data_IF_398310579969
#
_entry.id   IF_398310579969
#
_cell.length_a   1.000
_cell.length_b   1.000
_cell.length_c   1.000
_cell.angle_alpha   90.00
_cell.angle_beta   90.00
_cell.angle_gamma   90.00
#
_symmetry.space_group_name_H-M   'P 1'
#
loop_
_entity.id
_entity.type
_entity.pdbx_description
1 polymer ?
#
# COMPACT_ATOMS: atom_id res chain seq x y z
N UNK A 1 0.78 32.87 20.51
CA UNK A 1 1.72 32.39 19.04
C UNK A 1 1.45 33.09 18.25
N UNK A 2 3.10 32.96 17.04
CA UNK A 2 2.80 34.12 16.31
C UNK A 2 1.58 33.70 14.61
N UNK A 3 1.46 35.03 14.43
CA UNK A 3 0.74 35.15 13.23
C UNK A 3 1.06 35.53 11.54
N UNK A 4 0.16 35.22 11.02
CA UNK A 4 0.76 35.80 9.32
C UNK A 4 1.59 36.94 9.15
N UNK A 5 1.92 37.74 10.79
CA UNK A 5 2.56 39.25 10.37
C UNK A 5 4.07 39.23 11.07
N UNK A 6 4.36 37.83 11.50
CA UNK A 6 5.34 37.53 12.40
C UNK A 6 7.06 38.31 11.49
N UNK A 7 7.08 37.91 10.07
CA UNK A 7 7.97 38.38 9.34
C UNK A 7 8.18 39.74 9.45
N UNK A 8 6.83 40.83 9.57
CA UNK A 8 7.05 41.81 9.85
C UNK A 8 7.38 42.81 11.00
N UNK A 9 6.75 41.76 11.78
CA UNK A 9 6.44 42.42 13.45
C UNK A 9 8.79 42.17 13.24
N UNK A 10 9.36 40.90 13.32
CA UNK A 10 10.55 40.82 13.21
C UNK A 10 11.49 41.65 12.79
N UNK A 11 10.99 42.21 11.68
CA UNK A 11 11.81 43.07 10.71
C UNK A 11 11.21 44.46 11.60
N UNK A 12 10.22 45.24 12.30
CA UNK A 12 10.02 46.43 13.14
C UNK A 12 10.42 46.24 14.02
N UNK A 13 10.66 45.26 14.64
CA UNK A 13 11.60 44.61 16.02
C UNK A 13 12.97 44.83 15.99
N UNK A 14 13.50 44.89 14.82
CA UNK A 14 15.10 44.69 14.92
C UNK A 14 15.19 46.31 13.95
N UNK A 15 14.67 46.82 13.82
CA UNK A 15 14.54 48.57 13.28
C UNK A 15 14.47 49.28 14.39
N UNK A 16 13.36 49.03 15.57
CA UNK A 16 13.70 49.60 16.44
C UNK A 16 14.56 48.95 17.66
N UNK A 17 15.29 47.77 17.47
CA UNK A 17 16.54 48.22 18.41
C UNK A 17 17.48 48.88 17.78
N UNK A 18 17.74 48.84 16.39
CA UNK A 18 19.04 50.01 15.77
C UNK A 18 18.45 51.23 15.85
N UNK A 19 17.43 51.56 15.73
CA UNK A 19 16.91 53.26 16.57
C UNK A 19 16.97 53.60 17.32
N UNK A 20 16.94 53.00 18.42
CA UNK A 20 17.65 53.34 20.07
C UNK A 20 18.73 53.07 20.13
N UNK A 21 19.49 52.30 19.20
CA UNK A 21 21.30 52.40 19.11
C UNK A 21 21.65 54.00 18.10
N UNK A 22 20.86 54.55 17.07
CA UNK A 22 21.71 55.46 16.40
C UNK A 22 20.83 56.40 16.94
N UNK A 23 20.04 56.60 18.37
CA UNK A 23 19.65 57.93 19.30
C UNK A 23 20.19 57.86 20.14
N UNK A 24 21.39 57.35 20.45
CA UNK A 24 22.22 57.11 21.55
C UNK A 24 23.16 58.25 21.53
N UNK A 25 23.42 58.97 22.53
CA UNK A 25 24.02 60.30 22.75
C UNK A 25 25.68 60.70 22.13
N UNK A 26 26.06 59.51 22.19
CA UNK A 26 27.38 58.96 20.84
C UNK A 26 27.40 60.01 19.89
N UNK A 27 25.89 59.14 18.64
CA UNK A 27 26.39 59.62 17.81
C UNK A 27 24.82 59.85 17.23
N UNK A 28 23.77 60.42 18.07
CA UNK A 28 22.44 61.20 17.68
C UNK A 28 22.80 62.23 16.81
N UNK A 29 23.69 63.05 17.29
CA UNK A 29 24.44 64.62 16.46
C UNK A 29 24.69 64.29 14.94
N UNK A 30 24.64 62.64 14.62
CA UNK A 30 24.90 62.65 13.22
C UNK A 30 23.39 62.45 12.51
N UNK A 31 22.19 62.52 13.10
CA UNK A 31 20.84 62.97 12.22
C UNK A 31 20.61 61.97 12.03
N UNK A 32 21.16 60.17 11.94
CA UNK A 32 21.08 59.06 11.14
C UNK A 32 19.94 58.37 11.35
N UNK A 33 19.27 57.56 10.64
CA UNK A 33 18.10 57.04 10.41
C UNK A 33 18.04 55.60 9.70
N UNK A 34 17.39 55.14 10.38
CA UNK A 34 16.86 53.75 10.36
C UNK A 34 16.09 53.33 9.48
N UNK A 35 16.68 52.38 7.84
CA UNK A 35 15.31 52.21 7.07
C UNK A 35 15.38 50.54 6.93
N UNK A 36 14.25 50.43 6.17
CA UNK A 36 14.35 48.52 5.85
C UNK A 36 13.92 48.52 4.41
N UNK A 37 14.34 48.96 3.91
CA UNK A 37 14.11 49.17 1.96
C UNK A 37 14.94 48.50 1.13
N UNK A 38 14.76 48.40 -0.16
CA UNK A 38 15.57 47.74 -1.02
C UNK A 38 16.67 48.36 -1.24
N UNK A 39 17.76 48.28 -0.90
CA UNK A 39 18.86 49.25 -1.49
C UNK A 39 19.03 49.96 -2.76
N UNK A 40 18.12 49.77 -3.91
CA UNK A 40 18.14 50.36 -4.99
C UNK A 40 16.95 51.76 -4.33
N UNK A 41 16.10 51.32 -4.03
CA UNK A 41 15.16 52.30 -3.45
C UNK A 41 16.05 53.30 -2.52
N UNK A 42 16.41 53.00 -1.62
CA UNK A 42 17.35 53.53 -0.27
C UNK A 42 18.04 54.81 -0.72
N UNK A 43 19.12 53.97 -1.77
CA UNK A 43 19.53 54.92 -3.13
C UNK A 43 19.08 56.09 -3.47
N UNK A 44 17.98 56.05 -3.85
CA UNK A 44 17.18 57.06 -4.77
C UNK A 44 16.40 57.96 -4.25
N UNK A 45 16.31 57.65 -2.39
CA UNK A 45 15.48 58.71 -1.42
C UNK A 45 16.68 59.34 -0.80
N UNK A 46 17.81 58.50 -0.48
CA UNK A 46 19.30 59.53 0.23
C UNK A 46 19.55 60.68 -0.69
N UNK A 47 19.75 61.73 0.20
CA UNK A 47 20.99 62.75 -0.27
C UNK A 47 22.38 61.92 0.31
N UNK A 48 22.92 62.99 -0.24
CA UNK A 48 24.59 62.79 -0.07
C UNK A 48 24.82 63.12 0.61
N UNK A 49 24.22 64.36 1.93
CA UNK A 49 24.27 64.74 3.08
C UNK A 49 23.95 63.60 4.24
N UNK A 50 23.18 62.45 4.15
CA UNK A 50 22.08 61.88 4.99
C UNK A 50 22.96 60.66 5.28
N UNK A 51 22.79 60.81 6.75
CA UNK A 51 23.66 59.61 7.17
C UNK A 51 22.09 58.03 7.56
N UNK A 52 22.62 57.19 7.13
CA UNK A 52 21.76 56.17 7.56
C UNK A 52 22.11 54.32 7.58
N UNK A 53 21.54 53.84 8.53
CA UNK A 53 21.45 52.36 8.52
C UNK A 53 20.54 52.00 7.72
N UNK A 54 20.56 51.10 7.17
CA UNK A 54 19.27 50.45 6.31
C UNK A 54 19.67 48.59 6.58
N UNK A 55 18.49 47.97 7.38
CA UNK A 55 18.28 46.56 7.34
C UNK A 55 17.28 46.26 6.41
N UNK A 56 17.65 45.01 5.58
CA UNK A 56 16.95 44.53 4.23
C UNK A 56 17.24 43.15 4.46
N UNK A 57 15.57 42.79 4.31
CA UNK A 57 15.88 41.15 4.51
C UNK A 57 15.38 40.93 2.87
N UNK A 58 17.24 40.22 2.71
CA UNK A 58 17.10 39.53 1.44
C UNK A 58 16.63 38.24 0.47
N UNK A 59 17.05 37.62 1.87
CA UNK A 59 16.52 36.32 2.00
C UNK A 59 15.26 35.22 2.97
N UNK A 60 14.79 34.34 3.00
CA UNK A 60 14.09 33.64 3.35
C UNK A 60 14.37 31.91 3.47
N UNK A 61 14.73 31.49 4.20
CA UNK A 61 14.37 29.56 3.99
C UNK A 61 13.70 28.93 5.38
N UNK A 62 13.30 28.00 5.02
CA UNK A 62 13.08 26.97 6.52
C UNK A 62 13.64 27.07 7.23
N UNK A 63 13.28 26.46 8.58
CA UNK A 63 14.20 25.99 9.59
C UNK A 63 14.25 24.94 9.64
N UNK A 64 15.77 24.11 9.34
CA UNK A 64 15.97 23.22 9.21
C UNK A 64 16.00 22.19 10.72
N UNK A 65 16.06 22.98 11.61
CA UNK A 65 15.36 22.43 13.62
C UNK A 65 13.83 22.22 13.88
N UNK A 66 13.16 22.72 12.87
CA UNK A 66 11.52 23.23 13.29
C UNK A 66 10.69 22.64 11.83
N UNK A 67 11.34 22.76 10.59
CA UNK A 67 10.52 21.95 9.94
C UNK A 67 9.85 20.70 9.22
N UNK A 68 9.92 19.97 10.47
CA UNK A 68 10.15 18.44 10.86
C UNK A 68 8.98 18.12 11.55
N UNK A 69 9.20 19.45 12.98
CA UNK A 69 8.44 19.45 14.06
C UNK A 69 6.83 19.51 13.83
N UNK A 70 6.46 19.83 12.78
CA UNK A 70 5.20 19.74 12.67
C UNK A 70 4.41 19.67 11.21
N UNK A 71 4.04 18.57 10.86
CA UNK A 71 3.78 18.15 9.63
C UNK A 71 2.39 18.56 8.82
N UNK A 72 1.60 19.00 7.86
CA UNK A 72 0.75 18.90 7.09
C UNK A 72 0.14 17.83 7.16
N UNK A 73 -0.70 17.32 8.13
CA UNK A 73 -1.46 16.43 8.51
C UNK A 73 -3.02 16.28 7.52
N UNK A 74 -3.45 15.37 7.34
CA UNK A 74 -5.44 15.32 6.70
C UNK A 74 -5.71 13.61 7.26
N UNK A 75 -7.70 14.34 7.14
CA UNK A 75 -7.69 12.56 7.33
C UNK A 75 -7.96 11.94 5.66
N UNK A 76 -8.70 10.58 6.12
CA UNK A 76 -8.92 10.21 5.02
C UNK A 76 -10.20 11.15 3.64
N UNK A 77 -10.37 11.74 4.17
CA UNK A 77 -11.64 12.41 3.77
C UNK A 77 -10.66 14.22 2.91
N UNK A 78 -9.52 14.51 2.81
CA UNK A 78 -8.65 15.50 2.61
C UNK A 78 -8.99 16.65 3.57
N UNK A 79 -9.57 16.95 4.62
CA UNK A 79 -9.71 17.48 5.41
C UNK A 79 -8.73 17.97 6.53
N UNK A 80 -8.34 18.69 7.03
CA UNK A 80 -7.23 19.50 7.87
C UNK A 80 -7.43 18.78 9.54
N UNK A 81 -6.57 18.28 9.96
CA UNK A 81 -6.25 17.84 11.08
C UNK A 81 -5.75 18.58 12.15
N UNK A 82 -4.44 19.47 11.50
CA UNK A 82 -3.43 20.30 12.50
C UNK A 82 -3.59 21.80 11.89
N UNK A 83 -2.63 22.80 12.16
CA UNK A 83 -2.69 23.82 11.46
C UNK A 83 -1.13 24.16 12.00
N UNK A 84 -0.20 23.34 10.91
CA UNK A 84 1.29 23.35 11.55
C UNK A 84 2.07 24.71 11.20
N UNK A 85 3.15 25.38 12.15
CA UNK A 85 3.44 26.31 11.94
C UNK A 85 4.66 26.32 10.64
N UNK A 86 4.99 27.18 9.67
CA UNK A 86 5.74 27.39 8.92
C UNK A 86 7.10 28.28 9.37
N UNK A 87 7.94 27.22 9.70
CA UNK A 87 9.21 27.70 10.90
C UNK A 87 10.03 28.32 9.52
N UNK A 88 10.66 29.39 9.81
CA UNK A 88 11.66 30.25 9.39
C UNK A 88 12.82 31.13 9.36
N UNK A 89 14.14 30.77 9.11
CA UNK A 89 15.03 31.66 9.16
C UNK A 89 14.95 32.92 8.41
N UNK A 90 15.14 33.99 8.96
CA UNK A 90 15.19 35.31 8.05
C UNK A 90 16.61 36.05 7.77
N UNK A 91 16.94 36.43 6.76
CA UNK A 91 18.21 36.99 6.42
C UNK A 91 18.45 38.25 5.79
N UNK A 92 19.17 39.05 7.13
CA UNK A 92 19.10 40.31 7.13
C UNK A 92 20.48 41.00 6.35
N UNK A 93 20.79 42.02 5.39
CA UNK A 93 22.03 42.56 5.27
C UNK A 93 21.74 44.16 6.11
N UNK A 94 22.74 44.20 7.09
CA UNK A 94 23.03 45.58 7.51
C UNK A 94 23.89 46.95 7.18
N UNK A 95 23.86 47.60 6.09
CA UNK A 95 24.32 48.28 5.55
C UNK A 95 24.30 49.73 6.20
N UNK A 96 25.39 50.06 5.99
CA UNK A 96 26.11 51.50 6.36
C UNK A 96 25.71 52.86 4.93
N UNK A 97 25.23 53.72 5.22
CA UNK A 97 25.24 55.33 4.57
C UNK A 97 25.26 56.04 5.34
N UNK A 98 26.76 56.67 5.25
CA UNK A 98 27.07 57.93 5.86
C UNK A 98 27.51 59.42 4.27
N UNK A 99 27.17 60.28 4.87
CA UNK A 99 27.78 61.83 4.06
C UNK A 99 29.62 61.72 4.25
N UNK A 100 30.19 61.13 5.05
CA UNK A 100 31.20 61.05 5.21
C UNK A 100 31.62 59.52 5.86
N UNK A 101 32.96 58.61 4.79
CA UNK A 101 32.98 57.71 5.48
C UNK A 101 33.02 57.09 6.54
N UNK A 102 33.64 58.19 7.55
CA UNK A 102 33.96 58.04 9.14
C UNK A 102 32.34 57.76 9.71
N UNK A 103 31.49 58.48 9.27
CA UNK A 103 30.17 58.73 10.21
C UNK A 103 29.65 57.17 9.73
N UNK A 104 29.48 56.57 8.16
CA UNK A 104 29.18 55.23 7.88
C UNK A 104 30.06 54.38 8.90
N UNK A 105 31.12 54.35 9.14
CA UNK A 105 32.15 53.18 9.80
C UNK A 105 31.49 52.96 11.34
N UNK A 106 31.36 54.66 11.91
CA UNK A 106 30.99 54.49 13.10
C UNK A 106 29.63 54.15 13.53
N UNK A 107 28.57 54.38 12.69
CA UNK A 107 26.95 53.57 12.86
C UNK A 107 27.37 52.59 12.78
N UNK A 108 27.89 51.99 12.17
CA UNK A 108 27.96 50.31 11.55
C UNK A 108 28.51 49.91 12.79
N UNK A 109 29.96 50.18 13.61
CA UNK A 109 30.01 49.76 14.48
C UNK A 109 28.78 49.84 15.70
N UNK A 110 27.77 50.75 16.22
CA UNK A 110 26.72 51.11 16.97
C UNK A 110 25.55 49.74 16.73
N UNK A 111 25.52 49.87 15.06
CA UNK A 111 24.59 48.83 14.85
C UNK A 111 24.88 47.36 15.36
N UNK A 112 26.15 47.27 14.80
CA UNK A 112 26.83 45.85 15.41
C UNK A 112 26.65 45.50 16.92
N UNK A 113 26.97 46.55 17.96
CA UNK A 113 26.62 46.54 18.86
C UNK A 113 25.44 46.31 19.52
N UNK A 114 24.26 46.85 18.75
CA UNK A 114 23.10 46.80 19.50
C UNK A 114 22.48 45.33 18.91
N UNK A 115 22.78 44.70 18.31
CA UNK A 115 22.82 43.48 17.86
C UNK A 115 23.66 42.38 18.59
N UNK A 116 24.64 42.49 18.75
CA UNK A 116 25.66 42.05 19.80
C UNK A 116 24.53 41.64 21.40
N UNK A 117 24.28 42.85 21.93
CA UNK A 117 24.15 42.93 23.20
C UNK A 117 22.71 42.51 23.21
N UNK A 118 21.57 42.39 22.03
CA UNK A 118 20.35 41.70 21.79
C UNK A 118 20.15 40.07 20.86
N UNK A 119 21.06 39.41 20.99
CA UNK A 119 21.37 38.63 20.15
C UNK A 119 19.87 36.88 20.71
N UNK A 120 19.04 37.55 21.84
CA UNK A 120 18.09 37.40 22.46
C UNK A 120 17.53 38.18 22.07
N UNK A 121 16.17 38.32 22.02
CA UNK A 121 15.16 39.33 22.12
C UNK A 121 14.15 39.42 22.63
N UNK A 122 14.05 40.12 24.00
CA UNK A 122 13.07 39.95 25.26
C UNK A 122 11.66 39.93 24.27
N UNK A 123 11.08 39.22 25.22
CA UNK A 123 9.82 39.08 25.08
C UNK A 123 8.94 40.67 25.58
N UNK A 124 9.06 40.42 26.36
CA UNK A 124 8.37 42.61 26.84
C UNK A 124 8.93 43.26 25.64
N UNK A 125 10.37 43.27 25.11
CA UNK A 125 10.56 44.21 24.41
C UNK A 125 9.78 43.94 22.91
N UNK A 126 9.59 43.11 22.55
CA UNK A 126 8.70 42.78 21.36
C UNK A 126 7.03 43.31 21.56
N UNK A 127 6.81 43.07 22.83
CA UNK A 127 5.11 43.17 23.13
C UNK A 127 5.17 44.84 23.05
N UNK A 128 6.26 45.52 23.50
CA UNK A 128 6.26 47.33 23.92
C UNK A 128 6.09 47.96 22.43
N UNK A 129 7.27 47.02 21.79
CA UNK A 129 7.56 47.90 20.19
C UNK A 129 6.49 47.97 19.07
N UNK A 130 5.98 46.08 19.46
CA UNK A 130 4.96 46.34 18.58
C UNK A 130 3.14 46.52 19.05
N UNK A 131 3.21 47.34 20.44
CA UNK A 131 2.44 47.76 20.58
C UNK A 131 2.12 48.96 20.08
N UNK A 132 2.58 49.94 19.72
CA UNK A 132 2.58 51.09 18.96
C UNK A 132 2.11 50.89 17.38
N UNK A 133 2.29 49.58 16.89
CA UNK A 133 2.50 49.41 15.58
C UNK A 133 0.87 49.06 15.05
N UNK A 134 -0.15 49.55 14.74
CA UNK A 134 -1.53 48.77 14.73
C UNK A 134 -2.07 47.98 13.78
N UNK A 135 -0.91 47.83 12.78
CA UNK A 135 -1.31 46.58 11.47
C UNK A 135 -0.58 45.50 12.20
N UNK A 136 0.76 45.75 13.19
CA UNK A 136 1.72 44.33 13.57
C UNK A 136 1.01 44.20 15.14
N UNK A 137 0.65 44.63 15.58
CA UNK A 137 0.05 44.24 17.34
C UNK A 137 -0.67 42.84 17.52
N UNK A 138 -1.71 42.35 16.57
CA UNK A 138 -1.96 41.28 16.74
C UNK A 138 -0.86 39.83 15.96
N UNK A 139 0.32 40.27 15.79
CA UNK A 139 1.69 39.37 15.33
C UNK A 139 1.59 38.41 16.49
N UNK A 140 1.12 38.70 18.13
CA UNK A 140 1.39 37.48 18.96
C UNK A 140 2.78 37.32 18.98
N UNK A 141 4.08 37.98 18.19
CA UNK A 141 5.57 37.19 18.00
C UNK A 141 5.79 36.99 19.23
N UNK A 142 6.04 38.08 20.85
CA UNK A 142 6.11 37.67 21.83
C UNK A 142 5.42 36.67 22.31
N UNK A 143 4.44 35.41 21.77
CA UNK A 143 3.98 34.89 22.49
C UNK A 143 3.78 33.66 21.88
N UNK A 144 5.46 33.02 20.85
CA UNK A 144 6.27 32.42 20.05
C UNK A 144 6.38 31.43 20.73
N UNK A 145 6.82 30.07 20.81
CA UNK A 145 7.15 29.32 21.68
C UNK A 145 8.64 29.50 21.47
N UNK A 146 9.36 29.58 20.88
CA UNK A 146 10.82 29.86 20.49
C UNK A 146 11.27 31.54 20.85
N UNK A 147 12.47 31.77 21.14
CA UNK A 147 12.34 33.09 21.33
C UNK A 147 13.21 33.56 19.83
N UNK A 148 13.15 34.78 19.62
CA UNK A 148 14.08 35.61 18.49
C UNK A 148 15.11 35.42 18.51
N UNK A 149 16.49 35.07 18.05
CA UNK A 149 17.74 34.85 17.97
C UNK A 149 18.28 35.69 16.57
N UNK A 150 19.48 36.57 17.35
CA UNK A 150 20.20 37.45 16.27
C UNK A 150 21.55 36.41 16.08
N UNK A 151 22.09 36.18 14.98
CA UNK A 151 23.43 35.73 14.62
C UNK A 151 24.14 36.40 13.38
N UNK A 152 25.51 36.72 13.75
CA UNK A 152 26.30 37.38 12.37
C UNK A 152 26.27 35.90 11.55
N UNK A 153 26.34 36.54 10.01
CA UNK A 153 26.18 35.43 9.33
C UNK A 153 27.72 35.88 8.31
N UNK A 154 28.51 35.18 7.80
CA UNK A 154 29.97 35.53 7.63
C UNK A 154 29.90 34.73 5.71
N UNK A 155 29.65 35.65 4.79
CA UNK A 155 30.16 35.77 3.52
C UNK A 155 31.08 35.42 3.21
N UNK A 156 31.34 34.60 2.14
CA UNK A 156 32.79 35.03 0.98
C UNK A 156 32.73 36.53 0.09
N UNK A 157 33.39 37.01 -0.31
CA UNK A 157 33.71 38.34 -1.63
C UNK A 157 32.91 37.56 -2.05
N UNK A 158 32.85 36.26 -3.07
CA UNK A 158 32.05 36.19 -4.33
C UNK A 158 31.06 36.40 -3.87
N UNK A 159 30.38 35.63 -2.61
CA UNK A 159 28.92 35.68 -2.91
C UNK A 159 28.31 36.87 -2.47
N UNK A 160 29.13 37.70 -1.61
CA UNK A 160 28.85 38.94 -1.10
C UNK A 160 28.83 39.94 -2.85
N UNK A 161 29.72 40.05 -3.29
CA UNK A 161 29.56 40.45 -5.12
C UNK A 161 28.48 39.99 -5.85
N UNK A 162 28.29 39.10 -5.58
CA UNK A 162 26.86 38.88 -6.22
C UNK A 162 25.65 39.43 -5.71
N UNK A 163 25.54 39.13 -4.12
CA UNK A 163 24.24 39.83 -3.26
C UNK A 163 24.44 41.46 -3.83
N UNK A 164 25.35 41.72 -4.50
CA UNK A 164 25.44 43.50 -4.37
C UNK A 164 24.99 43.87 -5.68
N UNK A 165 25.11 42.51 -6.79
CA UNK A 165 24.79 42.98 -8.13
C UNK A 165 23.48 42.46 -8.24
N UNK A 166 22.93 41.64 -7.34
CA UNK A 166 21.38 41.26 -7.19
C UNK A 166 20.76 42.72 -7.26
N UNK A 167 20.96 43.39 -5.91
CA UNK A 167 20.63 44.31 -5.08
C UNK A 167 20.37 45.70 -6.29
N UNK A 168 21.55 45.41 -7.20
CA UNK A 168 21.51 46.61 -8.31
C UNK A 168 21.80 47.98 -7.61
N UNK A 169 22.77 47.69 -6.96
CA UNK A 169 23.58 48.80 -5.91
C UNK A 169 24.67 49.08 -5.77
N UNK A 170 25.52 50.29 -5.97
CA UNK A 170 27.11 50.45 -5.29
C UNK A 170 27.01 49.55 -4.22
N UNK A 171 28.36 49.33 -3.76
CA UNK A 171 28.73 48.37 -2.26
C UNK A 171 28.64 49.31 -1.66
N UNK A 172 27.92 49.53 -0.16
CA UNK A 172 28.72 49.80 0.42
C UNK A 172 29.36 48.99 1.83
N UNK A 173 29.50 49.50 3.13
CA UNK A 173 30.04 48.66 4.07
C UNK A 173 28.55 47.82 4.81
N UNK A 174 28.82 46.79 4.94
CA UNK A 174 27.62 45.80 4.88
C UNK A 174 28.30 44.42 6.21
N UNK A 175 27.16 44.45 7.18
CA UNK A 175 27.00 42.93 7.58
C UNK A 175 26.23 41.98 7.11
N UNK A 176 25.60 40.75 7.94
CA UNK A 176 25.12 40.20 7.43
C UNK A 176 24.42 39.63 9.06
N UNK A 177 22.93 39.24 8.80
CA UNK A 177 22.56 38.49 9.98
C UNK A 177 21.40 37.33 9.69
N UNK A 178 21.43 36.38 10.05
CA UNK A 178 20.05 35.54 10.30
C UNK A 178 19.54 35.41 11.40
N UNK A 179 18.36 35.36 11.20
CA UNK A 179 17.61 35.87 12.52
C UNK A 179 16.79 34.67 12.19
N UNK A 180 16.66 33.72 13.94
CA UNK A 180 15.87 32.60 13.98
C UNK A 180 15.20 32.41 15.26
N UNK A 181 13.95 31.80 15.59
CA UNK A 181 12.85 31.55 14.12
C UNK A 181 11.76 32.27 14.04
N UNK A 182 11.13 32.64 13.31
CA UNK A 182 10.12 33.19 12.81
C UNK A 182 8.89 32.01 12.55
N UNK A 183 8.10 31.72 13.67
CA UNK A 183 7.04 31.02 13.13
C UNK A 183 5.80 31.12 12.83
N UNK A 184 5.36 30.88 11.41
CA UNK A 184 4.17 31.54 10.97
C UNK A 184 2.76 30.39 10.74
N UNK A 185 2.35 30.92 11.75
CA UNK A 185 0.64 29.93 11.49
C UNK A 185 -0.72 30.22 11.17
N UNK A 186 -1.29 29.81 10.38
CA UNK A 186 -2.69 30.13 9.98
C UNK A 186 -3.59 29.20 10.96
N UNK A 187 -4.41 29.83 12.16
CA UNK A 187 -5.49 29.54 12.62
C UNK A 187 -6.46 29.33 11.61
N UNK A 188 -6.44 27.79 11.46
CA UNK A 188 -8.12 27.48 10.49
C UNK A 188 -8.34 26.58 11.68
N UNK A 189 -9.94 26.07 11.55
CA UNK A 189 -10.72 25.22 12.40
C UNK A 189 -10.10 23.98 11.72
N UNK A 190 -9.88 22.91 12.32
CA UNK A 190 -9.52 21.80 12.39
C UNK A 190 -10.39 20.50 12.73
N UNK A 191 -10.16 19.36 12.18
CA UNK A 191 -10.90 18.00 12.47
C UNK A 191 -10.48 17.42 12.95
N UNK A 192 -10.71 16.88 14.85
CA UNK A 192 -10.38 16.25 15.71
C UNK A 192 -10.65 14.83 15.43
N UNK A 193 -10.25 13.70 15.01
CA UNK A 193 -10.40 12.54 15.28
C UNK A 193 -11.49 12.01 16.41
N UNK A 194 -12.36 11.15 16.01
CA UNK A 194 -13.24 10.77 16.99
C UNK A 194 -12.53 10.25 18.18
N UNK A 195 -12.59 9.86 18.96
CA UNK A 195 -12.27 8.88 20.42
C UNK A 195 -12.00 7.45 20.09
N UNK A 196 -10.92 6.92 20.10
CA UNK A 196 -11.61 5.29 19.79
C UNK A 196 -12.31 5.09 21.28
N UNK A 197 -13.80 4.54 20.91
CA UNK A 197 -14.58 3.74 21.57
C UNK A 197 -14.14 3.05 22.53
N UNK A 198 -13.86 1.70 21.60
CA UNK A 198 -13.33 0.39 22.50
C UNK A 198 -12.54 -0.07 21.03
N UNK A 199 -10.83 -0.21 22.09
CA UNK A 199 -9.79 -1.27 20.91
C UNK A 199 -10.15 -2.91 21.27
N UNK A 200 -10.45 -2.98 20.15
CA UNK A 200 -10.81 -4.52 20.16
C UNK A 200 -9.13 -5.71 19.55
N UNK A 201 -8.58 -6.17 20.48
CA UNK A 201 -7.55 -7.32 20.09
C UNK A 201 -8.49 -8.57 20.48
N UNK A 202 -8.05 -9.62 19.54
CA UNK A 202 -8.60 -10.74 19.23
C UNK A 202 -7.42 -11.59 18.91
N UNK A 203 -6.71 -12.93 19.75
CA UNK A 203 -5.74 -13.79 20.05
C UNK A 203 -6.63 -14.96 19.91
N UNK A 204 -5.94 -15.87 18.77
CA UNK A 204 -6.36 -16.89 18.53
C UNK A 204 -5.35 -18.14 18.06
N UNK A 205 -5.46 -19.01 18.45
CA UNK A 205 -4.35 -20.08 18.25
C UNK A 205 -4.35 -20.42 16.49
N UNK A 206 -3.55 -20.21 15.82
CA UNK A 206 -3.46 -20.74 14.69
C UNK A 206 -3.10 -22.10 14.72
N UNK A 207 -3.84 -22.90 13.64
CA UNK A 207 -4.11 -24.12 13.61
C UNK A 207 -3.83 -24.64 12.02
N UNK A 208 -2.64 -24.93 11.74
CA UNK A 208 -2.30 -25.27 10.40
C UNK A 208 -2.90 -26.99 10.02
N UNK A 209 -4.08 -27.10 9.13
CA UNK A 209 -4.66 -28.05 8.96
C UNK A 209 -3.37 -28.51 7.52
N UNK A 210 -3.49 -29.96 7.91
CA UNK A 210 -2.90 -30.72 6.30
C UNK A 210 -3.65 -31.84 5.93
N UNK A 211 -3.50 -32.26 5.20
CA UNK A 211 -4.32 -33.49 4.25
C UNK A 211 -2.90 -34.40 4.31
N UNK A 212 -2.96 -35.37 4.67
CA UNK A 212 -2.01 -36.47 4.22
C UNK A 212 -2.72 -37.50 3.51
N UNK A 213 -3.84 -37.82 3.54
CA UNK A 213 -4.22 -38.75 2.20
C UNK A 213 -6.13 -38.46 1.96
N UNK A 214 -6.32 -38.74 0.57
CA UNK A 214 -7.60 -38.44 0.12
C UNK A 214 -8.15 -40.07 -0.21
N UNK A 215 -9.36 -40.82 0.28
CA UNK A 215 -9.49 -42.16 -0.49
C UNK A 215 -11.15 -41.80 -0.66
N UNK A 216 -11.47 -42.71 -1.60
CA UNK A 216 -13.42 -42.63 -1.48
C UNK A 216 -13.61 -43.97 -0.26
N UNK A 217 -15.06 -43.14 0.31
CA UNK A 217 -15.57 -44.30 1.21
C UNK A 217 -15.67 -45.87 0.71
N UNK A 218 -15.58 -46.55 1.24
CA UNK A 218 -15.49 -48.08 0.72
C UNK A 218 -16.94 -48.42 0.35
N UNK A 219 -17.04 -49.15 -1.01
CA UNK A 219 -18.52 -49.13 -1.53
C UNK A 219 -18.81 -50.80 -1.62
N UNK A 220 -19.66 -51.14 -0.80
CA UNK A 220 -20.62 -52.62 -0.79
C UNK A 220 -20.73 -53.34 -1.91
N UNK A 221 -19.98 -53.98 -2.21
CA UNK A 221 -20.53 -55.29 -3.18
C UNK A 221 -20.13 -54.08 -4.82
N UNK A 222 -19.05 -53.44 -4.49
CA UNK A 222 -17.90 -52.84 -5.61
C UNK A 222 -17.58 -53.81 -6.60
N UNK A 223 -17.42 -53.92 -7.74
CA UNK A 223 -16.35 -54.82 -8.68
C UNK A 223 -14.91 -53.90 -8.15
N UNK A 224 -14.48 -53.36 -7.19
CA UNK A 224 -13.66 -51.86 -8.11
C UNK A 224 -12.97 -52.47 -6.43
N UNK A 225 -11.64 -52.92 -6.58
CA UNK A 225 -10.56 -53.25 -5.24
C UNK A 225 -10.35 -52.36 -4.34
N UNK A 226 -10.10 -50.96 -5.19
CA UNK A 226 -9.31 -50.30 -4.72
C UNK A 226 -10.02 -48.57 -4.06
N UNK A 227 -10.00 -48.58 -2.41
CA UNK A 227 -10.79 -46.73 -2.50
C UNK A 227 -10.11 -45.50 -2.95
N UNK A 228 -9.02 -45.80 -3.94
CA UNK A 228 -8.67 -44.40 -4.60
C UNK A 228 -8.75 -44.65 -6.35
N UNK A 229 -10.13 -45.26 -6.32
CA UNK A 229 -10.72 -44.75 -7.50
C UNK A 229 -12.34 -44.21 -6.84
N UNK A 230 -12.22 -43.03 -7.57
CA UNK A 230 -13.71 -41.68 -7.09
C UNK A 230 -13.98 -42.06 -8.60
N UNK A 231 -15.16 -41.82 -8.38
CA UNK A 231 -16.68 -41.67 -9.50
C UNK A 231 -17.95 -40.95 -8.73
N UNK A 232 -18.57 -40.32 -9.69
CA UNK A 232 -19.64 -39.56 -9.59
C UNK A 232 -20.59 -39.87 -8.29
N UNK A 233 -21.00 -39.57 -7.32
CA UNK A 233 -21.68 -40.27 -6.39
C UNK A 233 -21.30 -40.56 -5.16
N UNK A 234 -19.87 -40.87 -5.37
CA UNK A 234 -19.06 -41.35 -3.91
C UNK A 234 -18.61 -40.19 -2.72
N UNK A 235 -18.36 -41.01 -1.69
CA UNK A 235 -17.92 -39.96 -0.67
C UNK A 235 -16.62 -39.88 -0.57
N UNK A 236 -16.48 -38.81 0.06
CA UNK A 236 -15.07 -38.44 -0.15
C UNK A 236 -14.56 -38.48 1.16
N UNK A 237 -13.35 -39.52 1.83
CA UNK A 237 -12.74 -39.30 2.78
C UNK A 237 -11.27 -38.60 3.05
N UNK A 238 -11.36 -37.31 3.58
CA UNK A 238 -9.80 -36.48 3.83
C UNK A 238 -9.42 -36.66 4.75
N UNK A 239 -7.97 -37.43 5.14
CA UNK A 239 -7.18 -37.56 6.58
C UNK A 239 -6.49 -36.81 6.28
N UNK A 240 -5.99 -36.42 8.01
CA UNK A 240 -5.51 -35.18 8.17
C UNK A 240 -4.76 -35.09 9.67
N UNK A 241 -4.14 -33.99 9.77
CA UNK A 241 -4.28 -33.05 11.25
C UNK A 241 -4.79 -31.31 10.68
N UNK A 242 -4.80 -31.31 12.43
CA UNK A 242 -5.91 -29.71 13.08
C UNK A 242 -6.62 -29.60 11.70
N UNK A 243 -7.74 -30.42 11.14
CA UNK A 243 -8.75 -30.29 10.16
C UNK A 243 -9.94 -29.61 11.18
N UNK A 244 -9.74 -29.59 12.38
CA UNK A 244 -11.05 -28.76 12.91
C UNK A 244 -11.00 -27.04 13.10
N UNK A 245 -11.20 -26.39 12.69
CA UNK A 245 -11.19 -24.68 12.94
C UNK A 245 -12.51 -24.40 13.58
N UNK A 246 -12.94 -22.93 13.66
CA UNK A 246 -13.98 -22.60 14.25
C UNK A 246 -15.09 -22.67 13.03
N UNK A 247 -14.83 -22.35 11.71
CA UNK A 247 -15.39 -22.87 10.91
C UNK A 247 -14.75 -23.82 9.71
N UNK A 248 -14.92 -24.53 9.31
CA UNK A 248 -13.98 -25.24 8.25
C UNK A 248 -14.61 -25.77 7.27
N UNK A 249 -14.08 -25.19 5.93
CA UNK A 249 -14.55 -25.68 4.29
C UNK A 249 -13.94 -26.48 3.55
N UNK A 250 -14.46 -27.28 3.11
CA UNK A 250 -13.14 -28.45 1.87
C UNK A 250 -13.68 -27.58 1.19
N UNK A 251 -12.64 -27.02 0.01
CA UNK A 251 -12.11 -26.00 -0.93
C UNK A 251 -11.99 -26.87 -2.34
N UNK A 252 -13.33 -27.40 -3.33
CA UNK A 252 -12.20 -27.62 -4.70
C UNK A 252 -11.97 -26.31 -5.64
N UNK A 253 -10.47 -26.99 -6.36
CA UNK A 253 -10.47 -25.92 -7.78
C UNK A 253 -10.33 -24.60 -7.50
N UNK A 254 -10.52 -24.18 -6.06
CA UNK A 254 -9.87 -23.11 -5.39
C UNK A 254 -11.03 -21.95 -5.63
N UNK A 255 -12.49 -22.74 -5.72
CA UNK A 255 -13.78 -21.66 -6.34
C UNK A 255 -15.23 -22.75 -5.15
N UNK A 256 -14.70 -23.64 -5.46
CA UNK A 256 -16.34 -24.86 -4.35
C UNK A 256 -16.19 -24.64 -3.19
N UNK A 257 -16.52 -24.18 -1.83
CA UNK A 257 -15.91 -24.09 -1.17
C UNK A 257 -17.17 -25.09 -0.47
N UNK A 258 -17.25 -26.03 0.40
CA UNK A 258 -18.43 -26.36 1.25
C UNK A 258 -18.12 -26.52 2.25
N UNK A 259 -19.24 -26.03 3.59
CA UNK A 259 -18.76 -26.13 5.09
C UNK A 259 -18.75 -27.84 5.20
N UNK A 260 -18.33 -28.07 6.14
CA UNK A 260 -18.05 -29.97 6.67
C UNK A 260 -17.86 -29.85 8.20
N UNK A 261 -18.44 -31.03 8.66
CA UNK A 261 -17.95 -31.38 9.98
C UNK A 261 -17.08 -32.17 9.89
N UNK A 262 -15.86 -32.02 11.20
CA UNK A 262 -15.22 -32.77 11.04
C UNK A 262 -14.63 -34.23 12.52
N UNK A 263 -14.63 -35.04 11.62
CA UNK A 263 -14.53 -35.98 12.99
C UNK A 263 -12.96 -36.06 13.46
N UNK A 264 -13.39 -36.04 15.07
CA UNK A 264 -11.57 -36.03 16.03
C UNK A 264 -10.36 -35.61 15.03
N UNK A 265 -10.94 -34.19 14.77
CA UNK A 265 -9.43 -33.01 14.06
C UNK A 265 -9.28 -33.80 13.24
N UNK A 266 -9.29 -34.65 12.72
CA UNK A 266 -8.06 -35.92 11.81
C UNK A 266 -8.65 -36.37 10.38
N UNK A 267 -10.35 -36.25 10.48
CA UNK A 267 -10.89 -37.05 9.41
C UNK A 267 -12.29 -36.00 8.70
N UNK A 268 -12.32 -35.81 7.66
CA UNK A 268 -13.39 -35.57 7.03
C UNK A 268 -14.19 -36.18 6.02
N UNK A 269 -15.48 -36.52 6.31
CA UNK A 269 -16.47 -37.10 5.24
C UNK A 269 -17.16 -36.27 4.42
N UNK A 270 -17.26 -36.07 3.69
CA UNK A 270 -18.20 -35.25 2.57
C UNK A 270 -18.72 -35.91 1.50
N UNK A 271 -20.01 -35.46 0.63
CA UNK A 271 -19.80 -36.24 -0.88
C UNK A 271 -18.64 -35.34 -1.82
N UNK A 272 -18.66 -35.80 -3.16
CA UNK A 272 -18.11 -35.55 -3.86
C UNK A 272 -19.38 -34.66 -4.23
N UNK A 273 -18.78 -33.13 -4.82
CA UNK A 273 -19.78 -32.54 -5.37
C UNK A 273 -20.46 -32.68 -6.89
N UNK A 274 -21.69 -33.03 -7.91
CA UNK A 274 -21.84 -33.45 -8.76
C UNK A 274 -22.03 -32.31 -9.59
N UNK A 275 -20.90 -31.30 -9.24
CA UNK A 275 -20.66 -30.16 -10.05
C UNK A 275 -19.59 -30.39 -10.35
N UNK A 276 -18.76 -31.60 -10.02
CA UNK A 276 -17.29 -31.45 -10.45
C UNK A 276 -17.36 -32.42 -11.93
N UNK A 277 -16.31 -31.82 -12.67
CA UNK A 277 -16.39 -32.78 -13.81
C UNK A 277 -15.45 -33.81 -14.14
N UNK A 278 -15.03 -34.49 -15.57
CA UNK A 278 -14.34 -35.63 -14.98
C UNK A 278 -12.89 -35.30 -15.58
N UNK A 279 -12.37 -35.70 -14.32
CA UNK A 279 -11.05 -35.16 -14.29
C UNK A 279 -9.88 -35.21 -12.75
N UNK A 280 -8.56 -34.16 -12.91
CA UNK A 280 -8.00 -33.88 -11.93
C UNK A 280 -8.60 -32.76 -10.82
N UNK A 281 -8.94 -33.03 -9.81
CA UNK A 281 -9.29 -31.85 -8.94
C UNK A 281 -8.74 -31.77 -7.83
N UNK A 282 -8.17 -30.20 -7.41
CA UNK A 282 -7.28 -30.37 -5.94
C UNK A 282 -8.48 -30.02 -5.23
N UNK A 283 -8.07 -30.39 -3.83
CA UNK A 283 -8.44 -29.92 -2.61
C UNK A 283 -7.70 -29.46 -1.66
N UNK A 284 -8.67 -28.73 -1.09
CA UNK A 284 -7.57 -27.80 0.47
C UNK A 284 -8.76 -27.60 1.28
N UNK A 285 -8.21 -27.53 2.59
CA UNK A 285 -9.08 -27.86 3.83
C UNK A 285 -9.20 -26.21 4.04
N UNK A 286 -9.99 -25.21 4.47
CA UNK A 286 -9.76 -23.59 4.62
C UNK A 286 -10.65 -23.26 6.00
N UNK A 287 -10.13 -23.09 7.02
CA UNK A 287 -10.49 -22.39 7.98
C UNK A 287 -10.89 -20.79 7.87
N UNK A 288 -11.83 -20.29 8.48
CA UNK A 288 -12.26 -19.15 8.73
C UNK A 288 -12.25 -18.90 10.00
N UNK A 289 -11.64 -18.00 10.49
CA UNK A 289 -11.63 -17.33 12.14
C UNK A 289 -13.12 -16.31 12.35
N UNK A 290 -13.54 -16.89 13.72
CA UNK A 290 -14.89 -15.87 13.78
C UNK A 290 -14.20 -14.30 14.52
N UNK A 291 -14.52 -12.96 14.14
CA UNK A 291 -13.67 -12.22 15.17
C UNK A 291 -14.54 -11.07 14.67
N UNK A 292 -15.07 -9.97 15.57
CA UNK A 292 -16.24 -9.06 15.60
C UNK A 292 -17.11 -9.24 16.43
N UNK A 293 -17.48 -8.42 16.98
CA UNK A 293 -19.05 -7.93 17.67
C UNK A 293 -19.94 -7.64 16.74
N UNK A 294 -20.99 -8.31 16.06
CA UNK A 294 -21.21 -9.69 15.92
C UNK A 294 -19.92 -10.32 15.53
N UNK A 295 -19.87 -11.52 15.95
CA UNK A 295 -18.35 -12.21 15.34
C UNK A 295 -19.24 -13.03 13.99
N UNK A 296 -17.96 -12.61 12.74
CA UNK A 296 -18.17 -12.46 11.31
C UNK A 296 -17.04 -13.36 11.25
N UNK A 297 -17.31 -14.40 10.13
CA UNK A 297 -16.14 -15.17 9.45
C UNK A 297 -14.81 -14.50 8.12
N UNK A 298 -13.67 -14.17 9.08
CA UNK A 298 -12.50 -13.95 8.17
C UNK A 298 -11.75 -15.28 7.80
N UNK A 299 -11.12 -14.83 6.20
CA UNK A 299 -10.15 -15.98 6.00
C UNK A 299 -9.47 -16.02 6.71
N UNK A 300 -8.81 -17.17 7.36
CA UNK A 300 -7.65 -17.80 8.00
C UNK A 300 -7.08 -18.90 7.15
N UNK A 301 -6.82 -19.47 7.61
CA UNK A 301 -5.46 -20.95 7.16
C UNK A 301 -5.81 -21.61 6.30
N UNK A 302 -5.20 -21.92 5.06
CA UNK A 302 -5.40 -23.06 4.09
C UNK A 302 -4.46 -24.49 4.24
N UNK A 303 -4.73 -25.87 4.25
CA UNK A 303 -4.12 -26.67 4.37
C UNK A 303 -2.96 -26.30 2.73
N UNK A 304 -2.44 -27.30 3.03
CA UNK A 304 -1.60 -28.02 1.49
C UNK A 304 -2.65 -28.55 0.13
N UNK A 305 -2.34 -28.48 -0.68
CA UNK A 305 -3.44 -28.80 -1.63
C UNK A 305 -3.00 -30.41 -2.13
N UNK A 306 -4.22 -31.30 -1.81
CA UNK A 306 -3.77 -32.57 -2.60
C UNK A 306 -5.09 -32.68 -3.27
N UNK A 307 -4.67 -33.18 -4.50
CA UNK A 307 -5.48 -34.11 -5.89
C UNK A 307 -6.09 -35.03 -5.45
N UNK A 308 -7.24 -35.47 -6.15
CA UNK A 308 -7.84 -36.67 -6.61
C UNK A 308 -8.24 -36.84 -7.88
N UNK A 309 -8.16 -38.19 -8.76
CA UNK A 309 -8.41 -38.23 -10.39
C UNK A 309 -10.56 -38.67 -9.77
N UNK A 310 -11.10 -37.76 -10.14
CA UNK A 310 -12.52 -38.21 -10.88
C UNK A 310 -12.54 -39.02 -11.89
N UNK A 311 -12.82 -40.24 -12.26
CA UNK A 311 -12.65 -41.04 -13.09
C UNK A 311 -14.04 -41.00 -13.42
N UNK A 312 -14.02 -40.68 -14.93
CA UNK A 312 -15.41 -40.92 -16.12
C UNK A 312 -16.02 -42.34 -15.89
N UNK A 313 -17.24 -43.03 -15.90
CA UNK A 313 -17.68 -44.07 -15.89
C UNK A 313 -18.36 -43.55 -17.48
N UNK A 314 -18.39 -44.77 -18.34
CA UNK A 314 -19.29 -45.02 -19.10
C UNK A 314 -20.58 -45.66 -18.50
N UNK A 315 -21.78 -45.74 -19.41
CA UNK A 315 -23.45 -46.05 -19.24
C UNK A 315 -23.96 -45.97 -19.86
N UNK A 316 -24.95 -46.65 -20.26
CA UNK A 316 -26.32 -47.35 -21.38
C UNK A 316 -25.00 -47.24 -23.29
N UNK A 317 -24.05 -48.06 -22.78
CA UNK A 317 -23.58 -47.69 -24.29
C UNK A 317 -24.22 -48.85 -25.34
N UNK A 318 -24.09 -48.31 -26.63
CA UNK A 318 -25.06 -48.63 -27.80
C UNK A 318 -23.94 -48.94 -29.37
N UNK A 319 -23.93 -49.62 -29.84
CA UNK A 319 -23.87 -49.39 -31.32
C UNK A 319 -25.03 -50.19 -32.44
N UNK A 320 -24.72 -49.15 -33.04
CA UNK A 320 -25.48 -48.80 -34.51
C UNK A 320 -24.75 -49.02 -35.54
N UNK A 321 -24.96 -50.15 -35.97
CA UNK A 321 -23.80 -49.78 -37.08
C UNK A 321 -21.75 -49.78 -36.94
N UNK A 322 -21.48 -48.89 -37.16
CA UNK A 322 -19.94 -48.10 -36.52
C UNK A 322 -20.28 -46.79 -35.64
N UNK A 323 -21.59 -46.29 -35.30
CA UNK A 323 -21.97 -45.56 -34.71
C UNK A 323 -22.18 -45.96 -33.02
N UNK A 324 -21.11 -45.84 -32.14
CA UNK A 324 -20.66 -45.97 -30.61
C UNK A 324 -21.43 -44.65 -30.01
N UNK A 325 -22.17 -44.75 -29.49
CA UNK A 325 -22.97 -43.60 -28.46
C UNK A 325 -23.03 -44.31 -26.64
N UNK A 326 -22.55 -43.43 -25.83
CA UNK A 326 -22.57 -43.70 -24.61
C UNK A 326 -22.70 -42.55 -23.49
N UNK A 327 -23.31 -42.64 -22.44
CA UNK A 327 -23.68 -41.84 -21.35
C UNK A 327 -22.12 -41.77 -20.50
N UNK A 328 -21.63 -40.41 -20.25
CA UNK A 328 -20.61 -40.18 -19.74
C UNK A 328 -21.18 -39.31 -18.44
N UNK A 329 -20.11 -40.33 -17.16
CA UNK A 329 -20.65 -39.42 -16.16
C UNK A 329 -19.24 -39.39 -15.12
N UNK A 330 -18.89 -38.03 -14.52
CA UNK A 330 -19.06 -36.95 -14.57
C UNK A 330 -19.06 -36.29 -15.68
N UNK A 331 -19.97 -35.66 -16.23
CA UNK A 331 -19.87 -34.55 -17.49
C UNK A 331 -18.36 -34.05 -18.08
N UNK A 332 -17.92 -33.97 -19.59
CA UNK A 332 -16.64 -33.51 -19.80
C UNK A 332 -16.98 -32.37 -20.22
N UNK A 333 -16.13 -31.15 -19.69
CA UNK A 333 -15.96 -29.66 -19.73
C UNK A 333 -15.58 -29.65 -21.40
N UNK A 334 -16.02 -28.43 -21.43
CA UNK A 334 -15.49 -27.86 -23.06
C UNK A 334 -13.91 -27.82 -22.95
N UNK A 335 -13.68 -28.02 -24.80
CA UNK A 335 -12.04 -27.79 -24.31
C UNK A 335 -11.31 -28.87 -24.13
N UNK A 336 -11.95 -29.90 -23.05
CA UNK A 336 -10.85 -30.98 -22.66
C UNK A 336 -11.07 -32.31 -23.68
N UNK A 337 -9.58 -32.88 -23.92
CA UNK A 337 -9.37 -34.10 -24.57
C UNK A 337 -9.98 -34.86 -24.29
N UNK A 338 -10.53 -35.81 -24.82
CA UNK A 338 -10.84 -37.17 -24.40
C UNK A 338 -10.85 -37.88 -25.51
N UNK A 339 -10.50 -39.33 -25.09
CA UNK A 339 -9.97 -40.67 -25.86
C UNK A 339 -10.88 -41.66 -25.45
N UNK A 340 -11.77 -42.79 -26.36
CA UNK A 340 -12.00 -43.87 -25.95
C UNK A 340 -11.21 -45.05 -27.02
N UNK A 341 -10.87 -46.30 -25.80
CA UNK A 341 -9.80 -47.08 -26.07
C UNK A 341 -11.44 -48.39 -26.56
N UNK A 342 -10.74 -49.28 -27.35
CA UNK A 342 -11.56 -50.82 -27.48
C UNK A 342 -10.25 -51.18 -27.47
N UNK A 343 -10.21 -52.32 -26.12
CA UNK A 343 -9.23 -53.33 -26.14
C UNK A 343 -10.23 -54.77 -26.22
N UNK A 344 -9.90 -55.74 -27.36
CA UNK A 344 -10.21 -56.53 -27.41
C UNK A 344 -10.20 -58.17 -26.04
N UNK A 345 -11.20 -58.69 -26.13
CA UNK A 345 -11.36 -59.36 -25.20
C UNK A 345 -12.07 -60.79 -26.07
N UNK A 346 -11.88 -61.84 -25.09
CA UNK A 346 -12.10 -63.03 -25.42
C UNK A 346 -11.42 -63.77 -26.85
N UNK A 347 -10.26 -63.24 -27.52
CA UNK A 347 -9.65 -63.69 -28.52
C UNK A 347 -8.85 -65.10 -28.89
N UNK A 348 -8.18 -65.75 -29.76
CA UNK A 348 -7.09 -67.07 -29.65
C UNK A 348 -5.76 -66.29 -28.81
N UNK A 349 -5.49 -66.35 -28.04
CA UNK A 349 -4.28 -65.31 -27.32
C UNK A 349 -2.95 -66.83 -28.32
N UNK A 350 -3.43 -68.01 -28.48
CA UNK A 350 -2.23 -68.52 -29.40
C UNK A 350 -2.11 -68.34 -30.88
N UNK A 351 -3.23 -67.47 -31.66
CA UNK A 351 -3.36 -67.40 -33.06
C UNK A 351 -2.63 -66.05 -33.31
N UNK A 352 -2.87 -64.83 -32.42
CA UNK A 352 -2.42 -63.65 -32.52
C UNK A 352 -2.64 -62.59 -31.97
N UNK A 353 -2.24 -61.76 -31.54
CA UNK A 353 -2.23 -60.54 -30.36
C UNK A 353 -3.66 -59.87 -30.56
N UNK A 354 -3.95 -59.28 -29.06
CA UNK A 354 -4.89 -58.67 -28.85
C UNK A 354 -5.03 -57.63 -29.70
N UNK A 355 -6.18 -56.97 -30.59
CA UNK A 355 -6.33 -55.65 -31.50
C UNK A 355 -6.76 -54.81 -30.19
N UNK A 356 -6.04 -53.71 -30.31
CA UNK A 356 -6.17 -52.49 -29.69
C UNK A 356 -6.73 -51.40 -30.88
N UNK A 357 -7.93 -50.69 -30.29
CA UNK A 357 -8.08 -48.92 -30.82
C UNK A 357 -8.30 -48.22 -30.09
N UNK A 358 -7.76 -46.84 -30.44
CA UNK A 358 -7.72 -45.37 -29.68
C UNK A 358 -8.96 -44.43 -30.86
N UNK A 359 -9.49 -43.76 -30.34
CA UNK A 359 -10.03 -42.75 -31.20
C UNK A 359 -10.15 -41.24 -29.89
N UNK A 360 -9.51 -40.72 -30.56
CA UNK A 360 -9.23 -39.27 -29.88
C UNK A 360 -10.61 -38.14 -30.18
N UNK A 361 -10.26 -37.24 -29.30
CA UNK A 361 -11.68 -36.16 -29.17
C UNK A 361 -11.46 -35.37 -28.61
N UNK A 362 -12.06 -33.69 -28.71
CA UNK A 362 -12.33 -32.66 -28.24
C UNK A 362 -13.32 -32.42 -28.00
N UNK A 363 -13.78 -32.26 -26.68
CA UNK A 363 -15.48 -31.62 -26.35
C UNK A 363 -15.49 -30.37 -26.83
N UNK A 364 -16.30 -30.09 -27.52
CA UNK A 364 -16.87 -29.04 -28.16
C UNK A 364 -17.68 -28.04 -27.57
N UNK A 365 -18.15 -28.66 -26.55
CA UNK A 365 -19.42 -28.10 -25.54
C UNK A 365 -19.20 -29.02 -24.26
N UNK A 366 -19.41 -28.65 -23.26
CA UNK A 366 -19.89 -29.48 -22.04
C UNK A 366 -20.62 -30.95 -22.79
N UNK A 367 -20.78 -31.71 -21.92
CA UNK A 367 -20.75 -33.30 -22.36
C UNK A 367 -21.16 -34.40 -21.93
N UNK A 368 -22.37 -34.85 -21.60
CA UNK A 368 -22.77 -35.86 -20.68
C UNK A 368 -22.83 -37.19 -21.49
N UNK A 369 -22.57 -36.97 -23.27
CA UNK A 369 -22.59 -38.12 -23.54
C UNK A 369 -21.84 -38.46 -25.21
N UNK A 370 -20.82 -39.14 -25.39
CA UNK A 370 -20.44 -39.40 -26.70
C UNK A 370 -20.77 -40.08 -27.49
N UNK A 371 -20.47 -39.42 -28.81
CA UNK A 371 -20.78 -40.05 -29.88
C UNK A 371 -19.62 -40.63 -31.18
N UNK A 372 -19.12 -41.45 -31.30
CA UNK A 372 -18.19 -41.69 -31.98
C UNK A 372 -18.02 -43.17 -33.11
N UNK A 373 -17.52 -42.41 -34.56
CA UNK A 373 -17.50 -43.30 -35.28
C UNK A 373 -16.46 -44.07 -35.44
N UNK A 374 -16.65 -45.63 -34.92
CA UNK A 374 -15.58 -46.75 -34.95
C UNK A 374 -14.75 -47.28 -36.26
N UNK A 375 -14.90 -46.59 -37.44
CA UNK A 375 -14.33 -47.01 -38.32
C UNK A 375 -12.92 -47.94 -38.49
N UNK A 376 -12.51 -49.01 -39.53
CA UNK A 376 -11.62 -49.54 -39.07
C UNK A 376 -11.41 -50.85 -37.73
N UNK A 377 -12.08 -50.83 -37.00
CA UNK A 377 -12.44 -51.97 -36.18
C UNK A 377 -12.89 -53.34 -36.67
N UNK A 378 -12.00 -54.64 -36.14
CA UNK A 378 -12.12 -55.36 -36.81
C UNK A 378 -13.17 -56.25 -36.26
N UNK A 379 -13.96 -57.05 -36.37
CA UNK A 379 -15.16 -58.22 -35.70
C UNK A 379 -14.42 -58.61 -34.63
N UNK A 380 -15.33 -58.33 -32.90
CA UNK A 380 -14.91 -58.95 -31.88
C UNK A 380 -15.37 -58.59 -30.84
N UNK A 381 -15.44 -58.74 -29.50
CA UNK A 381 -15.47 -58.71 -28.66
C UNK A 381 -14.46 -57.23 -27.77
N UNK A 382 -15.19 -56.41 -27.27
CA UNK A 382 -13.94 -55.35 -26.64
C UNK A 382 -14.77 -54.81 -25.90
N UNK A 383 -13.81 -54.11 -25.14
CA UNK A 383 -13.63 -53.43 -23.76
C UNK A 383 -13.58 -51.99 -23.76
N UNK A 384 -14.80 -51.68 -23.39
CA UNK A 384 -15.03 -49.90 -23.99
C UNK A 384 -14.32 -49.05 -23.14
N UNK A 385 -13.31 -48.44 -23.20
CA UNK A 385 -12.85 -48.07 -21.95
C UNK A 385 -12.77 -45.95 -22.29
N UNK A 386 -13.05 -45.46 -21.69
CA UNK A 386 -12.60 -43.67 -21.68
C UNK A 386 -11.69 -43.06 -20.81
N UNK A 387 -10.64 -41.96 -21.55
CA UNK A 387 -10.11 -41.07 -20.61
C UNK A 387 -10.38 -39.74 -21.18
N UNK A 388 -10.73 -39.18 -19.87
CA UNK A 388 -10.89 -37.70 -19.81
C UNK A 388 -10.13 -37.06 -19.36
N UNK A 389 -9.29 -35.74 -19.56
CA UNK A 389 -8.01 -35.20 -19.33
C UNK A 389 -7.06 -35.99 -18.30
N UNK A 390 -6.53 -37.24 -18.60
CA UNK A 390 -5.78 -37.89 -18.33
C UNK A 390 -6.64 -38.86 -16.67
N UNK A 391 -7.82 -38.55 -16.46
CA UNK A 391 -8.71 -39.53 -15.90
C UNK A 391 -9.29 -41.05 -16.56
N UNK A 392 -8.40 -42.20 -16.31
CA UNK A 392 -9.22 -42.70 -17.15
C UNK A 392 -10.29 -43.74 -16.12
N UNK A 393 -11.18 -44.16 -17.17
CA UNK A 393 -12.08 -44.86 -16.43
C UNK A 393 -12.09 -46.09 -15.90
N UNK A 394 -12.41 -46.57 -14.45
CA UNK A 394 -11.78 -47.70 -13.99
C UNK A 394 -11.95 -49.05 -14.70
N UNK A 395 -11.80 -49.97 -14.45
CA UNK A 395 -11.52 -51.17 -14.72
C UNK A 395 -11.94 -52.10 -13.62
N UNK A 396 -13.41 -52.81 -13.09
CA UNK A 396 -13.47 -53.73 -12.83
C UNK A 396 -12.57 -54.72 -13.31
N UNK A 397 -12.40 -55.66 -11.59
CA UNK A 397 -11.35 -56.37 -11.44
C UNK A 397 -11.53 -57.97 -12.08
N UNK A 398 -12.61 -58.29 -12.62
CA UNK A 398 -13.36 -59.57 -13.18
C UNK A 398 -13.52 -59.12 -14.76
N UNK A 399 -13.01 -57.96 -15.28
CA UNK A 399 -13.18 -57.74 -16.75
C UNK A 399 -14.19 -57.43 -17.38
N UNK A 400 -15.45 -57.21 -16.55
CA UNK A 400 -16.63 -57.50 -16.92
C UNK A 400 -17.70 -56.37 -17.62
N UNK A 401 -17.11 -55.17 -17.90
CA UNK A 401 -17.78 -54.17 -18.53
C UNK A 401 -16.60 -52.99 -18.52
N UNK A 402 -17.29 -51.88 -19.66
CA UNK A 402 -17.94 -51.84 -20.39
C UNK A 402 -17.59 -52.54 -21.63
N UNK A 403 -18.60 -53.83 -22.62
CA UNK A 403 -18.06 -54.31 -23.29
C UNK A 403 -19.00 -54.28 -24.58
N UNK A 404 -18.73 -54.17 -26.02
CA UNK A 404 -19.23 -54.21 -27.47
C UNK A 404 -19.19 -55.37 -28.27
N UNK A 405 -19.90 -55.68 -29.02
CA UNK A 405 -19.74 -56.80 -29.85
C UNK A 405 -19.82 -56.26 -31.31
N UNK A 406 -18.86 -56.39 -32.10
CA UNK A 406 -18.58 -55.50 -33.38
C UNK A 406 -19.27 -57.04 -34.20
N UNK A 407 -20.19 -57.10 -35.06
CA UNK A 407 -20.37 -58.41 -35.55
C UNK A 407 -19.60 -58.77 -36.93
#
# INVERSE_FOLDING_TARGET
MSSLKAIGAVTHTLKSILHESVSDEGISSLGAVVFTEPLDRLEAELNKSDNALNLYLYMVKENDGWRNQDLTSRNNYGQRISNPYLALNLYYVLSAHGSEKVNADLMMGYGMVAFHDNVIIGRDFIANTLAGEAILADSNLSDQIEQIKITPEYLNTEEISKLWTMFGAKYRLSVYYKVCVALLRKDKSVRQALPVLKSKLYVKHIKFPSIHDIVAQERVGSDYSSNRIFIEGDTLIVKGNSLQGEVTKVQFDGSLALRTDVELDSKITLPIPNTLRAGIHGVQIVHEMLLGEPEVPHNGLNSNLTAFVLSPILKNINLVGLDLTADVHPEIEEGKRYSVFLNEIDFDTIARNANEYSFENIAETDLNDIAINIVGVETGTYLVRIRVNNATSPIFDNFSGPLIIIP
#
